data_IF_350679464958
#
_entry.id   IF_350679464958
#
_cell.length_a   1.000
_cell.length_b   1.000
_cell.length_c   1.000
_cell.angle_alpha   90.00
_cell.angle_beta   90.00
_cell.angle_gamma   90.00
#
_symmetry.space_group_name_H-M   'P 1'
#
loop_
_entity.id
_entity.type
_entity.pdbx_description
1 polymer ?
#
# COMPACT_ATOMS: atom_id res chain seq x y z
N UNK A 1 -21.47 5.78 -29.23
CA UNK A 1 -19.80 5.80 -28.73
C UNK A 1 -19.65 4.82 -27.95
N UNK A 2 -18.35 3.71 -28.43
CA UNK A 2 -17.62 2.31 -28.10
C UNK A 2 -17.55 2.73 -26.88
N UNK A 3 -17.10 2.55 -25.66
CA UNK A 3 -16.63 3.09 -24.22
C UNK A 3 -15.71 1.38 -24.34
N UNK A 4 -14.72 1.50 -24.94
CA UNK A 4 -13.41 0.33 -24.90
C UNK A 4 -13.02 0.23 -23.08
N UNK A 5 -13.41 -0.49 -22.54
CA UNK A 5 -13.02 -0.68 -21.20
C UNK A 5 -11.27 -0.72 -21.47
N UNK A 6 -10.43 -0.73 -21.22
CA UNK A 6 -8.90 -1.19 -21.17
C UNK A 6 -8.79 -1.67 -19.64
N UNK A 7 -8.92 -3.04 -19.84
CA UNK A 7 -8.31 -3.80 -18.87
C UNK A 7 -6.73 -3.66 -18.51
N UNK A 8 -7.08 -3.52 -17.38
CA UNK A 8 -5.63 -3.69 -17.19
C UNK A 8 -5.21 -4.64 -16.70
N UNK A 9 -3.36 -4.87 -16.94
CA UNK A 9 -2.65 -6.25 -17.14
C UNK A 9 -2.30 -6.40 -15.71
N UNK A 10 -1.82 -7.79 -15.40
CA UNK A 10 -1.72 -8.05 -13.97
C UNK A 10 -0.30 -7.31 -13.29
N UNK A 11 0.68 -6.65 -13.97
CA UNK A 11 1.50 -5.88 -13.43
C UNK A 11 1.73 -4.79 -13.30
N UNK A 12 0.30 -4.10 -14.24
CA UNK A 12 0.17 -3.10 -14.61
C UNK A 12 -0.90 -2.21 -13.42
N UNK A 13 -1.50 -3.30 -13.17
CA UNK A 13 -2.51 -3.68 -11.58
C UNK A 13 -1.59 -3.56 -10.53
N UNK A 14 -0.79 -4.31 -10.17
CA UNK A 14 0.12 -4.57 -9.44
C UNK A 14 0.98 -3.47 -9.18
N UNK A 15 1.64 -2.97 -9.92
CA UNK A 15 2.46 -1.82 -10.35
C UNK A 15 1.51 0.13 -9.51
N UNK A 16 0.38 -0.19 -10.44
CA UNK A 16 -0.58 0.76 -9.58
C UNK A 16 -0.68 0.68 -8.16
N UNK A 17 -1.00 -0.06 -7.38
CA UNK A 17 -1.19 -0.60 -6.41
C UNK A 17 -0.07 -0.20 -5.11
N UNK A 18 0.90 -1.35 -6.17
CA UNK A 18 2.45 -0.75 -5.09
C UNK A 18 2.76 0.77 -4.88
N UNK A 19 2.44 1.41 -6.16
CA UNK A 19 2.78 2.87 -6.37
C UNK A 19 1.83 3.85 -5.50
N UNK A 20 0.84 3.48 -5.38
CA UNK A 20 -0.37 4.33 -4.63
C UNK A 20 -0.08 3.83 -3.21
N UNK A 21 0.62 2.97 -2.71
CA UNK A 21 0.83 2.48 -1.15
C UNK A 21 2.06 2.98 -0.79
N UNK A 22 2.80 3.08 -1.29
CA UNK A 22 4.45 3.70 -1.31
C UNK A 22 4.00 5.21 -1.09
N UNK A 23 3.54 5.59 -2.12
CA UNK A 23 2.92 7.23 -2.65
C UNK A 23 2.30 7.84 -1.10
N UNK A 24 1.02 6.72 -0.67
CA UNK A 24 0.51 7.41 0.59
C UNK A 24 0.96 7.43 1.72
N UNK A 25 1.77 6.31 2.11
CA UNK A 25 2.79 5.59 3.45
C UNK A 25 4.25 6.47 3.37
N UNK A 26 4.90 6.52 2.50
CA UNK A 26 6.33 6.75 2.36
C UNK A 26 6.19 7.97 2.49
N UNK A 27 6.06 8.91 1.40
CA UNK A 27 6.11 10.39 1.18
C UNK A 27 4.91 10.95 1.66
N UNK A 28 3.77 11.04 2.01
CA UNK A 28 2.91 11.42 2.85
C UNK A 28 3.02 11.19 4.70
N UNK A 29 3.07 10.30 4.81
CA UNK A 29 2.73 10.11 6.99
C UNK A 29 3.92 9.45 7.12
N UNK A 30 5.48 9.16 6.69
CA UNK A 30 6.04 8.53 7.08
C UNK A 30 6.93 9.59 8.34
N UNK A 31 7.24 10.33 8.00
CA UNK A 31 7.69 11.92 8.86
C UNK A 31 6.80 11.32 11.06
N UNK A 32 5.46 11.34 10.53
CA UNK A 32 4.35 11.24 11.48
C UNK A 32 4.30 9.85 11.83
N UNK A 33 4.59 8.95 11.75
CA UNK A 33 4.76 7.19 11.40
C UNK A 33 6.33 7.14 12.50
N UNK A 34 7.47 7.58 11.90
CA UNK A 34 8.49 7.97 12.49
C UNK A 34 8.38 8.72 14.01
N UNK A 35 7.66 9.61 14.01
CA UNK A 35 7.48 10.39 15.60
C UNK A 35 6.40 9.27 16.35
N UNK A 36 5.88 8.95 16.23
CA UNK A 36 5.46 8.37 17.05
C UNK A 36 5.71 7.11 17.37
N UNK A 37 6.28 6.38 16.58
CA UNK A 37 6.96 4.72 16.57
C UNK A 37 8.54 4.93 16.97
N UNK A 38 8.65 5.65 16.55
CA UNK A 38 10.54 6.48 16.99
C UNK A 38 10.96 5.04 15.86
N UNK A 39 11.88 4.33 16.95
CA UNK A 39 12.60 3.03 16.38
C UNK A 39 11.74 2.01 16.28
N UNK A 40 10.87 1.98 16.58
CA UNK A 40 9.79 0.52 16.23
C UNK A 40 8.79 0.92 15.25
N UNK A 41 9.27 1.94 14.33
CA UNK A 41 8.66 2.21 13.29
C UNK A 41 8.71 0.92 11.85
N UNK A 42 9.96 0.17 12.27
CA UNK A 42 9.65 -1.23 10.94
C UNK A 42 9.20 -1.88 11.65
N UNK A 43 9.00 -2.56 12.83
CA UNK A 43 8.41 -3.37 13.43
C UNK A 43 6.71 -2.95 13.34
N UNK A 44 6.07 -2.18 13.47
CA UNK A 44 4.75 -0.98 13.29
C UNK A 44 4.39 -1.46 11.43
N UNK A 45 5.35 -1.37 10.79
CA UNK A 45 5.61 -1.96 8.74
C UNK A 45 5.15 -3.18 9.07
N UNK A 46 6.01 -3.99 9.66
CA UNK A 46 5.43 -5.41 9.91
C UNK A 46 3.97 -5.93 10.06
N UNK A 47 3.67 -5.74 11.52
CA UNK A 47 2.40 -5.93 11.61
C UNK A 47 1.35 -5.40 10.97
N UNK A 48 1.57 -4.20 10.78
CA UNK A 48 0.00 -3.86 9.71
C UNK A 48 0.25 -4.23 8.26
N UNK A 49 1.35 -4.64 7.90
CA UNK A 49 1.32 -5.58 7.02
C UNK A 49 0.71 -7.10 7.28
N UNK A 50 1.00 -7.48 8.27
CA UNK A 50 0.49 -8.92 8.96
C UNK A 50 -1.66 -8.40 8.51
N UNK A 51 -1.63 -7.35 9.25
CA UNK A 51 -3.14 -6.92 9.17
C UNK A 51 -4.10 -6.16 7.54
N UNK A 52 -2.86 -6.33 6.60
CA UNK A 52 -3.11 -6.03 5.34
C UNK A 52 -3.25 -7.39 4.62
N UNK A 53 -2.34 -8.54 4.75
CA UNK A 53 -2.40 -9.75 4.09
C UNK A 53 -3.45 -10.58 5.06
N UNK A 54 -4.19 -9.96 6.39
CA UNK A 54 -5.88 -10.45 6.55
C UNK A 54 -6.81 -10.38 6.22
N UNK A 55 -6.47 -8.67 5.84
CA UNK A 55 -7.75 -8.69 5.37
C UNK A 55 -7.80 -8.78 3.57
N UNK A 56 -6.53 -9.06 2.80
CA UNK A 56 -6.61 -9.94 1.48
C UNK A 56 -6.81 -10.69 1.13
N UNK A 57 -6.35 -11.96 2.37
CA UNK A 57 -7.33 -13.25 2.26
C UNK A 57 -8.63 -13.02 2.56
N UNK A 58 -9.61 -12.07 2.97
CA UNK A 58 -10.85 -11.79 2.96
C UNK A 58 -11.39 -11.34 1.51
N UNK A 59 -10.40 -10.27 0.90
CA UNK A 59 -11.33 -10.00 -0.55
C UNK A 59 -10.92 -11.51 -1.75
#
# INVERSE_FOLDING_TARGET
>A
MKTRTRKLNLTQAVSLAVGTMIGASIFSIFGLGAQIAGHNLPLVFVISGLVALLVAYSY
#
